data_IF_512517391186
#
_entry.id   IF_512517391186
#
_cell.length_a   1.000
_cell.length_b   1.000
_cell.length_c   1.000
_cell.angle_alpha   90.00
_cell.angle_beta   90.00
_cell.angle_gamma   90.00
#
_symmetry.space_group_name_H-M   'P 1'
#
loop_
_entity.id
_entity.type
_entity.pdbx_description
1 polymer ?
#
# COMPACT_ATOMS: atom_id res chain seq x y z
N UNK A 1 5.58 -43.17 66.40
CA UNK A 1 6.53 -44.33 65.32
C UNK A 1 6.75 -43.37 64.12
N UNK A 2 7.69 -43.30 63.51
CA UNK A 2 8.11 -43.11 62.14
C UNK A 2 7.35 -42.68 60.68
N UNK A 3 7.93 -41.50 60.73
CA UNK A 3 8.45 -41.67 58.82
C UNK A 3 7.33 -42.38 57.56
N UNK A 4 7.07 -41.63 56.91
CA UNK A 4 7.97 -41.17 55.75
C UNK A 4 7.30 -40.18 54.75
N UNK A 5 8.45 -39.67 54.62
CA UNK A 5 8.42 -38.31 53.10
C UNK A 5 8.40 -39.19 52.33
N UNK A 6 7.28 -38.46 50.89
CA UNK A 6 7.41 -39.27 49.28
C UNK A 6 7.22 -37.50 49.00
N UNK A 7 8.29 -36.71 48.06
CA UNK A 7 8.06 -35.51 47.44
C UNK A 7 7.97 -36.18 45.46
N UNK A 8 6.92 -35.86 45.53
CA UNK A 8 6.89 -35.82 43.94
C UNK A 8 7.32 -34.70 43.18
N UNK A 9 8.26 -34.61 42.24
CA UNK A 9 8.73 -33.39 41.27
C UNK A 9 8.14 -33.60 40.54
N UNK A 10 7.72 -32.08 40.09
CA UNK A 10 7.47 -31.45 38.52
C UNK A 10 7.68 -32.50 37.42
N UNK A 11 6.54 -31.67 36.68
CA UNK A 11 6.49 -31.94 34.95
C UNK A 11 5.91 -30.67 34.46
N UNK A 12 6.24 -29.93 34.39
CA UNK A 12 5.60 -28.54 33.47
C UNK A 12 5.57 -28.72 32.41
N UNK A 13 4.71 -28.87 31.54
CA UNK A 13 4.51 -29.02 29.86
C UNK A 13 3.69 -28.00 29.53
N UNK A 14 3.16 -26.49 29.67
CA UNK A 14 3.23 -25.59 29.18
C UNK A 14 3.30 -25.68 28.13
N UNK A 15 2.84 -26.14 27.20
CA UNK A 15 2.97 -25.82 25.28
C UNK A 15 2.43 -24.63 25.43
N UNK A 16 3.37 -23.70 25.04
CA UNK A 16 2.83 -22.43 24.70
C UNK A 16 3.11 -22.40 23.11
N UNK A 17 1.86 -22.26 22.39
CA UNK A 17 1.61 -22.29 21.65
C UNK A 17 2.80 -20.40 21.27
N UNK A 18 3.51 -20.33 20.75
CA UNK A 18 4.09 -19.42 20.14
C UNK A 18 3.59 -18.60 19.12
N UNK A 19 2.66 -17.93 19.35
CA UNK A 19 2.35 -17.65 17.70
C UNK A 19 3.29 -16.81 17.44
N UNK A 20 3.72 -16.36 16.37
CA UNK A 20 4.72 -15.63 15.81
C UNK A 20 4.14 -13.97 16.30
N UNK A 21 4.90 -13.46 17.32
CA UNK A 21 4.14 -12.10 17.09
C UNK A 21 4.92 -11.24 15.74
N UNK A 22 3.93 -11.53 14.63
CA UNK A 22 4.38 -10.32 13.95
C UNK A 22 4.02 -8.74 14.82
N UNK A 23 5.67 -8.17 14.29
CA UNK A 23 5.96 -7.16 15.33
C UNK A 23 5.17 -6.07 15.75
N UNK A 24 4.22 -5.95 16.66
CA UNK A 24 3.16 -4.82 16.16
C UNK A 24 4.28 -3.90 16.32
N UNK A 25 4.18 -2.68 15.46
CA UNK A 25 4.91 -1.67 15.48
C UNK A 25 4.45 -0.96 16.71
N UNK A 26 5.50 -1.10 18.03
CA UNK A 26 4.30 -0.41 19.04
C UNK A 26 5.20 1.21 18.97
N UNK A 27 3.64 1.85 18.64
CA UNK A 27 3.50 3.18 18.81
C UNK A 27 4.35 3.76 20.16
N UNK A 28 5.30 4.49 19.40
CA UNK A 28 6.10 4.88 20.32
C UNK A 28 5.58 5.70 21.77
N UNK A 29 4.12 6.34 22.47
CA UNK A 29 3.60 6.33 23.02
C UNK A 29 3.41 5.06 24.35
N UNK A 30 3.48 4.28 23.63
CA UNK A 30 3.05 3.39 24.02
C UNK A 30 4.27 2.40 24.54
N UNK A 31 5.51 2.55 24.29
CA UNK A 31 7.12 2.10 24.38
C UNK A 31 7.38 2.66 25.51
N UNK A 32 6.77 3.87 26.14
CA UNK A 32 7.78 4.83 26.89
C UNK A 32 6.66 4.29 28.52
N UNK A 33 7.60 4.50 29.68
CA UNK A 33 7.10 4.04 30.75
C UNK A 33 5.82 5.34 30.71
N UNK A 34 5.24 5.29 31.87
CA UNK A 34 4.37 6.13 32.66
C UNK A 34 5.34 7.13 33.34
N UNK A 35 6.36 7.40 34.05
CA UNK A 35 7.41 8.44 34.47
C UNK A 35 7.72 9.32 33.11
N UNK A 36 8.07 8.28 32.54
CA UNK A 36 9.13 9.02 31.00
C UNK A 36 7.84 9.68 30.17
N UNK A 37 6.59 9.17 30.12
CA UNK A 37 5.89 9.91 29.54
C UNK A 37 5.09 11.39 29.90
N UNK A 38 4.96 11.25 31.16
CA UNK A 38 4.82 12.15 31.92
C UNK A 38 6.25 13.49 31.83
N UNK A 39 7.18 13.00 31.75
CA UNK A 39 8.60 13.85 31.61
C UNK A 39 8.63 14.33 30.42
N UNK A 40 8.47 13.99 29.25
CA UNK A 40 7.71 14.19 27.82
C UNK A 40 7.01 15.16 27.76
N UNK A 41 6.08 15.47 28.87
CA UNK A 41 4.96 15.81 28.37
C UNK A 41 3.63 16.08 27.61
N UNK A 42 3.37 14.26 27.18
CA UNK A 42 2.56 13.96 26.69
C UNK A 42 1.46 14.11 27.18
N UNK A 43 1.12 14.01 28.64
CA UNK A 43 0.16 14.08 28.87
C UNK A 43 -0.94 15.60 28.99
N UNK A 44 -0.18 16.44 28.53
CA UNK A 44 -0.64 18.19 27.82
C UNK A 44 -0.96 17.87 26.44
N UNK A 45 -1.26 16.80 25.75
CA UNK A 45 -1.33 16.62 23.98
C UNK A 45 -2.65 15.76 24.55
N UNK A 46 -3.44 16.31 23.58
CA UNK A 46 -4.61 15.80 22.88
C UNK A 46 -4.18 14.68 22.38
N UNK A 47 -5.35 12.97 22.51
CA UNK A 47 -5.07 11.66 21.68
C UNK A 47 -4.60 11.69 20.61
N UNK A 48 -5.39 12.61 19.85
CA UNK A 48 -5.09 13.05 18.51
C UNK A 48 -3.57 13.55 17.98
N UNK A 49 -3.11 14.40 18.86
CA UNK A 49 -2.07 15.06 18.56
C UNK A 49 -0.99 14.01 18.90
N UNK A 50 -1.11 13.49 20.15
CA UNK A 50 -0.68 12.04 20.09
C UNK A 50 -0.42 10.82 19.03
N UNK A 51 -1.49 10.48 18.28
CA UNK A 51 -1.79 9.71 16.82
C UNK A 51 -0.69 10.25 15.76
N UNK A 52 -0.64 11.60 16.39
CA UNK A 52 0.04 12.50 14.98
C UNK A 52 1.65 12.47 15.08
N UNK A 53 1.91 12.50 16.51
CA UNK A 53 3.24 12.48 17.34
C UNK A 53 4.08 11.21 17.11
N UNK A 54 3.28 10.11 16.97
CA UNK A 54 3.26 8.31 16.80
C UNK A 54 3.73 8.34 15.22
N UNK A 55 2.70 8.79 14.51
CA UNK A 55 3.09 8.53 12.69
C UNK A 55 4.11 9.51 12.19
N UNK A 56 4.55 10.44 13.01
CA UNK A 56 5.60 11.03 12.62
C UNK A 56 6.70 10.90 13.04
N UNK A 57 7.06 10.39 14.09
CA UNK A 57 8.03 9.06 14.78
C UNK A 57 8.15 7.95 14.06
N UNK A 58 7.63 7.27 13.54
CA UNK A 58 7.46 6.16 12.67
C UNK A 58 7.90 6.25 11.24
N UNK A 59 7.67 7.58 10.35
CA UNK A 59 8.10 8.37 9.04
C UNK A 59 9.47 8.78 9.61
N UNK A 60 9.68 9.33 10.43
CA UNK A 60 11.09 9.92 10.62
C UNK A 60 12.23 8.51 10.71
N UNK A 61 11.68 7.44 11.50
CA UNK A 61 12.56 6.19 12.00
C UNK A 61 12.91 5.51 10.05
N UNK A 62 11.76 5.39 10.04
CA UNK A 62 12.06 5.14 8.48
C UNK A 62 12.82 5.20 7.77
N UNK A 63 12.80 6.77 7.81
CA UNK A 63 13.61 7.55 6.93
C UNK A 63 15.14 7.49 7.57
N UNK A 64 15.07 7.37 8.20
CA UNK A 64 16.91 7.16 9.25
C UNK A 64 17.45 5.95 8.66
N UNK A 65 16.56 5.19 8.52
CA UNK A 65 16.96 3.22 8.09
C UNK A 65 17.55 3.46 6.95
N UNK A 66 17.40 4.07 6.46
CA UNK A 66 18.13 5.00 5.08
C UNK A 66 19.35 5.34 4.65
N UNK A 67 20.54 4.48 5.03
CA UNK A 67 22.08 4.49 4.83
C UNK A 67 22.05 6.22 4.01
N UNK A 68 22.55 7.29 4.70
CA UNK A 68 22.70 8.57 3.68
C UNK A 68 23.82 7.88 2.67
N UNK A 69 23.06 8.75 1.38
CA UNK A 69 24.15 7.92 -0.23
C UNK A 69 25.12 8.42 -0.31
N UNK A 70 26.45 8.26 -0.85
CA UNK A 70 27.55 9.11 -0.72
C UNK A 70 27.32 10.08 -1.24
N UNK A 71 26.20 10.74 -1.86
CA UNK A 71 26.23 11.61 -2.56
C UNK A 71 25.26 12.94 -2.08
N UNK A 72 25.14 12.64 -0.90
CA UNK A 72 24.33 13.27 0.38
C UNK A 72 24.29 14.78 0.29
N UNK A 73 23.73 15.90 0.08
CA UNK A 73 24.08 16.86 -0.02
C UNK A 73 24.51 18.06 1.12
N UNK A 74 25.20 18.52 1.85
CA UNK A 74 25.09 19.61 3.11
C UNK A 74 24.04 19.92 4.43
N UNK A 75 23.12 20.07 3.64
CA UNK A 75 21.89 20.33 4.20
C UNK A 75 21.23 18.60 4.62
N UNK A 76 21.38 17.85 3.87
CA UNK A 76 20.87 16.45 4.37
C UNK A 76 21.53 15.54 5.37
N UNK A 77 23.18 16.05 5.33
CA UNK A 77 23.99 15.99 6.24
C UNK A 77 23.79 16.75 8.00
N UNK A 78 23.36 17.79 7.64
CA UNK A 78 22.77 18.73 8.56
C UNK A 78 21.57 18.21 9.12
N UNK A 79 20.52 17.82 8.71
CA UNK A 79 19.32 17.35 9.02
C UNK A 79 19.45 15.75 9.57
N UNK A 80 20.50 15.00 9.66
CA UNK A 80 20.78 14.10 9.74
C UNK A 80 21.47 14.11 11.50
N UNK A 81 21.76 14.98 11.25
CA UNK A 81 22.71 15.62 12.93
C UNK A 81 21.52 16.32 13.79
N UNK A 82 20.50 17.09 13.37
CA UNK A 82 19.61 17.61 14.20
C UNK A 82 18.39 16.95 15.39
N UNK A 83 17.75 16.99 15.86
CA UNK A 83 16.79 16.79 16.56
C UNK A 83 15.73 16.15 15.79
N UNK A 84 14.85 15.61 16.59
CA UNK A 84 13.70 15.24 15.94
C UNK A 84 12.49 16.36 15.55
N UNK A 85 12.12 17.25 16.37
CA UNK A 85 11.99 18.59 17.08
C UNK A 85 12.31 19.55 15.45
N UNK A 86 13.36 19.59 15.87
CA UNK A 86 14.43 20.21 14.50
C UNK A 86 13.87 19.57 12.68
N UNK A 87 13.78 18.69 12.97
CA UNK A 87 13.86 18.17 11.30
C UNK A 87 12.19 18.61 10.77
N UNK A 88 11.09 18.53 11.86
CA UNK A 88 9.41 19.20 11.85
C UNK A 88 9.74 19.67 10.84
N UNK A 89 8.84 20.05 10.13
CA UNK A 89 8.47 21.65 9.77
C UNK A 89 7.73 22.27 10.52
N UNK A 90 7.30 23.56 10.36
CA UNK A 90 6.42 24.17 11.03
C UNK A 90 5.09 23.96 11.17
N UNK A 91 4.32 22.86 10.05
CA UNK A 91 2.86 22.86 10.28
C UNK A 91 2.63 21.46 10.54
N UNK A 92 3.81 20.87 10.90
CA UNK A 92 4.48 19.29 11.57
C UNK A 92 4.07 19.23 12.88
N UNK A 93 5.04 20.77 13.59
CA UNK A 93 5.44 20.95 14.86
C UNK A 93 3.77 21.49 15.43
N UNK A 94 3.31 22.34 14.30
CA UNK A 94 1.68 22.73 15.41
C UNK A 94 0.46 21.79 15.42
N UNK A 95 0.43 20.96 14.26
CA UNK A 95 -0.66 19.49 13.90
C UNK A 95 -0.01 18.55 15.03
N UNK A 96 1.18 18.36 15.77
CA UNK A 96 1.81 17.25 16.64
C UNK A 96 1.50 17.84 18.00
N UNK A 97 0.73 19.60 18.08
CA UNK A 97 1.01 19.89 19.53
C UNK A 97 2.09 20.59 20.43
N UNK A 98 3.42 20.24 19.84
CA UNK A 98 4.50 20.68 20.15
C UNK A 98 4.72 22.33 20.83
N UNK A 99 3.72 23.02 20.32
CA UNK A 99 4.13 23.97 20.85
C UNK A 99 3.40 24.21 22.56
N UNK A 100 2.67 23.40 23.05
CA UNK A 100 2.32 23.40 24.52
C UNK A 100 2.93 22.92 24.81
N UNK A 101 4.60 22.70 24.58
CA UNK A 101 5.28 21.57 25.75
C UNK A 101 6.40 22.79 26.23
N UNK A 102 6.75 22.54 27.37
CA UNK A 102 8.38 23.34 27.44
C UNK A 102 9.31 22.86 26.75
N UNK A 103 10.33 24.01 26.45
CA UNK A 103 11.33 23.52 26.31
C UNK A 103 12.29 22.36 26.99
N UNK A 104 12.25 21.73 27.90
CA UNK A 104 12.50 20.92 28.73
C UNK A 104 12.33 19.43 28.53
N UNK A 105 10.76 19.55 28.33
CA UNK A 105 9.72 18.68 27.87
C UNK A 105 10.16 18.16 26.55
N UNK A 106 10.23 19.25 25.86
CA UNK A 106 10.97 18.78 24.49
C UNK A 106 12.02 18.53 24.09
N UNK A 107 13.15 18.45 24.87
CA UNK A 107 14.61 18.25 25.01
C UNK A 107 14.05 16.71 25.24
N UNK A 108 13.46 16.54 26.31
CA UNK A 108 13.32 14.66 26.68
C UNK A 108 13.03 14.05 25.87
N UNK A 109 11.65 14.63 25.29
CA UNK A 109 10.72 13.97 24.06
C UNK A 109 12.00 13.84 23.15
N UNK A 110 12.74 14.89 22.79
CA UNK A 110 13.76 14.14 21.77
C UNK A 110 14.53 13.40 22.16
N UNK A 111 15.16 13.46 23.34
CA UNK A 111 16.40 12.39 23.53
C UNK A 111 15.45 10.91 23.45
N UNK A 112 14.18 11.14 23.75
CA UNK A 112 13.14 9.63 24.29
C UNK A 112 13.04 8.88 22.68
N UNK A 113 13.13 9.74 21.52
CA UNK A 113 12.50 9.43 20.59
C UNK A 113 13.96 8.57 20.11
N UNK A 114 15.03 9.37 20.09
CA UNK A 114 16.57 9.13 19.52
C UNK A 114 17.12 7.90 19.91
N UNK A 115 16.74 7.74 21.44
CA UNK A 115 16.94 6.53 22.36
C UNK A 115 16.15 5.24 21.67
N UNK A 116 14.63 5.06 21.63
CA UNK A 116 13.61 4.73 20.84
C UNK A 116 13.93 4.41 19.08
N UNK A 117 14.65 5.02 18.58
CA UNK A 117 14.92 4.92 17.28
C UNK A 117 16.02 4.56 17.16
N UNK A 118 17.08 4.41 18.02
CA UNK A 118 18.21 3.63 17.71
C UNK A 118 18.41 2.20 18.55
N UNK A 119 17.48 1.88 19.53
CA UNK A 119 17.38 0.32 19.48
C UNK A 119 16.68 0.07 18.80
N UNK A 120 15.64 0.03 17.57
CA UNK A 120 15.37 -0.27 16.89
C UNK A 120 16.30 -0.79 15.69
N UNK A 121 16.82 0.66 15.42
CA UNK A 121 18.11 0.39 14.32
C UNK A 121 19.13 -1.27 14.55
N UNK A 122 19.71 -0.67 15.93
CA UNK A 122 20.19 -2.15 16.94
C UNK A 122 19.56 -3.03 16.84
N UNK A 123 18.63 -3.37 17.03
CA UNK A 123 17.72 -4.58 16.87
C UNK A 123 17.72 -5.26 15.20
N UNK A 124 17.68 -4.06 14.45
CA UNK A 124 17.70 -4.64 13.14
C UNK A 124 18.91 -4.86 12.58
N UNK A 125 20.20 -4.62 12.67
CA UNK A 125 21.33 -4.90 12.84
C UNK A 125 21.59 -5.99 13.19
N UNK A 126 21.32 -6.36 14.65
CA UNK A 126 21.40 -7.70 14.98
C UNK A 126 20.48 -8.79 15.24
N UNK A 127 19.15 -8.32 14.55
CA UNK A 127 18.87 -9.24 13.85
C UNK A 127 19.24 -10.50 12.82
N UNK A 128 19.28 -11.43 12.78
CA UNK A 128 19.44 -12.61 11.63
C UNK A 128 19.53 -11.91 9.99
N UNK A 129 20.08 -11.69 9.20
CA UNK A 129 19.53 -11.02 7.79
C UNK A 129 18.74 -12.26 7.67
N UNK A 130 17.43 -11.75 7.71
CA UNK A 130 16.43 -12.19 6.75
C UNK A 130 16.70 -11.53 5.44
N UNK A 131 17.18 -12.38 4.83
CA UNK A 131 17.61 -12.00 3.29
C UNK A 131 16.19 -12.60 2.91
N UNK A 132 15.34 -11.27 2.79
CA UNK A 132 13.82 -11.44 1.92
C UNK A 132 14.45 -11.28 0.52
N UNK A 133 14.74 -12.43 -0.19
CA UNK A 133 15.41 -12.98 -1.33
C UNK A 133 14.65 -12.15 -2.15
N UNK A 134 14.72 -11.00 -2.57
CA UNK A 134 14.05 -10.23 -3.16
C UNK A 134 14.75 -11.02 -5.06
N UNK A 135 13.22 -11.71 -4.83
CA UNK A 135 14.10 -13.15 -6.64
C UNK A 135 14.06 -11.61 -7.66
N UNK A 136 15.43 -11.64 -7.78
CA UNK A 136 15.76 -10.71 -8.75
C UNK A 136 15.04 -11.59 -10.22
N UNK A 137 13.79 -10.96 -10.86
CA UNK A 137 13.34 -11.78 -12.08
C UNK A 137 14.77 -12.94 -12.98
N UNK A 138 14.89 -13.84 -12.58
CA UNK A 138 15.94 -14.05 -14.13
C UNK A 138 15.57 -14.04 -15.06
N UNK A 139 16.08 -12.67 -15.66
CA UNK A 139 16.11 -12.34 -16.90
C UNK A 139 17.08 -13.59 -17.49
N UNK A 140 15.93 -14.49 -18.76
CA UNK A 140 17.15 -14.93 -19.16
C UNK A 140 17.70 -14.45 -20.39
N UNK A 141 18.60 -14.91 -20.82
CA UNK A 141 19.86 -14.07 -21.68
C UNK A 141 19.34 -14.02 -23.02
N UNK A 142 18.31 -14.67 -23.28
CA UNK A 142 17.55 -14.85 -24.39
C UNK A 142 16.43 -13.51 -24.45
N UNK A 143 15.92 -13.07 -23.68
CA UNK A 143 15.10 -11.93 -23.87
C UNK A 143 15.50 -10.98 -24.62
N UNK A 144 15.25 -11.21 -26.44
CA UNK A 144 15.27 -9.46 -27.14
C UNK A 144 14.98 -8.71 -26.29
N UNK A 145 16.08 -7.65 -26.08
CA UNK A 145 15.74 -6.22 -25.27
C UNK A 145 15.03 -5.13 -26.62
N UNK A 146 15.25 -6.12 -27.64
CA UNK A 146 14.31 -5.20 -28.75
C UNK A 146 12.95 -4.53 -28.36
N UNK A 147 12.69 -3.08 -28.70
CA UNK A 147 11.15 -3.05 -28.69
C UNK A 147 10.29 -4.20 -29.30
N UNK A 148 9.43 -4.46 -28.87
CA UNK A 148 7.96 -5.33 -29.77
C UNK A 148 6.75 -4.66 -29.80
N UNK A 149 6.57 -3.98 -31.07
CA UNK A 149 5.16 -3.90 -31.50
C UNK A 149 4.00 -5.28 -31.96
N UNK A 150 3.14 -5.22 -31.00
CA UNK A 150 2.53 -6.83 -31.59
C UNK A 150 1.14 -5.96 -31.86
N UNK A 151 0.26 -6.23 -32.60
CA UNK A 151 -0.81 -6.24 -32.84
C UNK A 151 -2.22 -7.18 -33.61
N UNK A 152 -3.37 -7.02 -33.53
CA UNK A 152 -4.21 -7.76 -34.41
C UNK A 152 -5.15 -6.75 -34.70
N UNK A 153 -5.60 -7.21 -35.87
CA UNK A 153 -6.66 -6.26 -36.48
C UNK A 153 -7.70 -7.69 -36.59
N UNK A 154 -8.84 -7.04 -36.58
CA UNK A 154 -10.40 -7.70 -36.77
C UNK A 154 -10.98 -7.22 -37.50
N UNK A 155 -11.61 -7.75 -38.39
CA UNK A 155 -12.88 -6.89 -39.48
C UNK A 155 -13.68 -8.35 -39.48
N UNK A 156 -14.95 -7.85 -39.43
CA UNK A 156 -16.23 -8.26 -39.45
C UNK A 156 -17.50 -7.75 -40.15
N UNK A 157 -18.04 -8.63 -40.97
CA UNK A 157 -19.14 -8.24 -41.80
C UNK A 157 -20.50 -9.09 -41.66
N UNK A 158 -21.61 -8.70 -41.46
CA UNK A 158 -22.63 -9.04 -41.31
C UNK A 158 -23.99 -8.48 -42.49
N UNK A 159 -24.71 -9.89 -42.80
CA UNK A 159 -26.06 -9.27 -43.76
C UNK A 159 -26.94 -9.88 -43.03
N UNK A 160 -28.18 -9.50 -43.01
CA UNK A 160 -29.69 -10.30 -43.04
C UNK A 160 -30.82 -9.54 -43.52
N UNK A 161 -31.81 -10.50 -43.28
CA UNK A 161 -33.00 -9.93 -44.17
C UNK A 161 -33.83 -8.95 -43.18
N UNK A 162 -34.24 -8.04 -44.42
CA UNK A 162 -34.94 -6.65 -43.63
C UNK A 162 -33.64 -5.26 -43.93
N UNK A 163 -32.92 -5.51 -45.10
CA UNK A 163 -32.20 -3.95 -45.49
C UNK A 163 -31.02 -3.94 -43.92
N UNK A 164 -30.62 -5.22 -43.22
CA UNK A 164 -29.51 -5.18 -42.46
C UNK A 164 -28.08 -5.33 -43.01
N UNK A 165 -27.27 -4.56 -42.52
CA UNK A 165 -25.92 -4.84 -42.67
C UNK A 165 -25.05 -3.81 -41.64
N UNK A 166 -24.03 -4.66 -41.39
CA UNK A 166 -23.42 -4.44 -40.78
C UNK A 166 -21.69 -4.66 -41.46
N UNK A 167 -20.61 -3.60 -40.55
CA UNK A 167 -19.28 -3.60 -40.84
C UNK A 167 -18.85 -3.15 -39.20
N UNK A 168 -17.80 -4.05 -39.16
CA UNK A 168 -17.27 -3.51 -37.43
C UNK A 168 -15.68 -3.89 -37.91
N UNK A 169 -14.76 -3.16 -37.67
CA UNK A 169 -13.94 -3.14 -37.80
C UNK A 169 -12.75 -2.86 -36.43
N UNK A 170 -11.90 -3.22 -36.08
CA UNK A 170 -11.23 -3.09 -34.98
C UNK A 170 -9.64 -3.54 -34.97
N UNK A 171 -8.48 -2.61 -34.52
CA UNK A 171 -7.28 -2.67 -34.22
C UNK A 171 -6.99 -2.33 -33.03
N UNK A 172 -5.77 -3.48 -32.32
CA UNK A 172 -4.88 -3.57 -31.02
C UNK A 172 -3.61 -3.53 -31.20
N UNK A 173 -3.35 -2.55 -31.17
CA UNK A 173 -1.58 -2.07 -31.10
C UNK A 173 -1.12 -2.14 -29.30
N UNK A 174 0.23 -3.15 -29.29
CA UNK A 174 0.63 -3.51 -28.23
C UNK A 174 1.86 -3.02 -28.28
N UNK A 175 2.90 -2.14 -27.91
CA UNK A 175 3.58 -1.64 -28.09
C UNK A 175 4.73 -2.44 -26.30
N UNK A 176 5.52 -3.29 -26.36
CA UNK A 176 6.43 -3.50 -25.32
C UNK A 176 7.87 -2.75 -25.46
N UNK A 177 8.26 -2.43 -23.90
CA UNK A 177 9.62 -1.99 -24.02
C UNK A 177 9.94 -3.01 -23.00
N UNK A 178 10.37 -3.76 -22.81
CA UNK A 178 11.50 -4.83 -21.86
C UNK A 178 12.31 -4.14 -20.79
N UNK A 179 12.58 -2.98 -21.59
CA UNK A 179 13.93 -2.42 -20.79
C UNK A 179 13.87 -1.54 -19.72
N UNK A 180 12.29 -0.72 -19.93
CA UNK A 180 11.98 -0.21 -19.03
C UNK A 180 10.56 -0.65 -18.64
N UNK A 181 10.71 -2.07 -18.56
CA UNK A 181 9.48 -2.49 -17.98
C UNK A 181 7.71 -2.18 -17.84
N UNK A 182 7.47 -1.75 -19.22
CA UNK A 182 6.09 -0.95 -19.52
C UNK A 182 5.65 -1.40 -20.88
N UNK A 183 4.47 -1.61 -20.44
CA UNK A 183 3.58 -2.11 -22.10
C UNK A 183 2.53 -1.05 -22.25
N UNK A 184 2.14 -0.59 -23.26
CA UNK A 184 1.31 0.43 -23.69
C UNK A 184 0.15 -0.35 -24.65
N UNK A 185 -0.58 -0.32 -24.72
CA UNK A 185 -1.90 -0.76 -25.28
C UNK A 185 -3.26 -0.14 -25.76
N UNK A 186 -2.73 0.12 -27.32
CA UNK A 186 -3.83 0.89 -28.23
C UNK A 186 -4.87 0.43 -28.81
N UNK A 187 -6.47 0.42 -28.46
CA UNK A 187 -7.12 -0.22 -28.83
C UNK A 187 -7.86 0.98 -29.79
N UNK A 188 -8.50 0.72 -31.12
CA UNK A 188 -9.64 1.65 -31.90
C UNK A 188 -10.26 0.54 -32.49
N UNK A 189 -11.95 0.60 -32.11
CA UNK A 189 -12.84 0.06 -33.17
C UNK A 189 -14.05 0.71 -33.66
N UNK A 190 -13.92 0.65 -34.77
CA UNK A 190 -15.05 1.41 -35.52
C UNK A 190 -16.43 0.28 -35.88
N UNK A 191 -17.46 0.39 -35.95
CA UNK A 191 -18.38 -0.30 -36.14
C UNK A 191 -20.03 0.39 -36.47
N UNK A 192 -20.34 0.06 -37.92
CA UNK A 192 -20.99 0.82 -38.71
C UNK A 192 -22.19 -0.17 -38.70
N UNK A 193 -23.42 -0.26 -38.62
CA UNK A 193 -24.78 -0.85 -38.98
C UNK A 193 -26.01 0.22 -39.60
N UNK A 194 -26.07 -0.62 -40.70
CA UNK A 194 -27.32 0.05 -41.66
C UNK A 194 -28.70 -0.90 -41.94
N UNK A 195 -29.66 -0.61 -41.20
CA UNK A 195 -30.72 -1.74 -41.64
C UNK A 195 -30.97 -2.11 -40.17
N UNK A 196 -31.75 -2.53 -39.45
CA UNK A 196 -32.03 -2.52 -38.17
C UNK A 196 -32.56 -2.28 -37.33
N UNK A 197 -33.81 -2.40 -37.15
CA UNK A 197 -34.43 -1.47 -36.26
C UNK A 197 -33.81 -1.53 -34.68
N UNK A 198 -33.51 -1.21 -33.77
CA UNK A 198 -32.67 -1.67 -32.72
C UNK A 198 -32.72 -2.41 -32.01
N UNK A 199 -32.14 -3.55 -31.52
CA UNK A 199 -32.66 -4.78 -31.34
C UNK A 199 -32.86 -4.45 -29.43
N UNK A 200 -32.22 -3.36 -29.14
CA UNK A 200 -32.44 -2.81 -28.06
C UNK A 200 -34.11 -2.62 -27.47
N UNK A 201 -34.66 -1.93 -28.45
CA UNK A 201 -36.32 -1.74 -28.24
C UNK A 201 -36.83 -3.10 -28.26
N UNK A 202 -36.48 -3.80 -28.98
CA UNK A 202 -37.01 -5.27 -28.95
C UNK A 202 -37.25 -6.42 -27.69
N UNK A 203 -36.30 -6.32 -26.98
CA UNK A 203 -36.07 -7.08 -25.82
C UNK A 203 -36.12 -6.07 -24.50
N UNK A 204 -36.53 -4.67 -24.48
CA UNK A 204 -36.62 -4.77 -22.55
C UNK A 204 -37.46 -5.94 -22.02
N UNK A 205 -36.85 -6.46 -20.95
CA UNK A 205 -37.67 -7.42 -20.32
C UNK A 205 -38.18 -6.33 -19.21
N UNK A 206 -37.96 -5.46 -19.19
CA UNK A 206 -38.76 -4.57 -18.10
C UNK A 206 -40.02 -3.83 -18.78
N UNK A 207 -40.45 -3.65 -20.13
CA UNK A 207 -41.23 -3.20 -20.62
C UNK A 207 -42.49 -4.63 -20.87
N UNK A 208 -43.29 -4.52 -20.58
CA UNK A 208 -44.23 -5.69 -20.31
C UNK A 208 -45.27 -4.81 -21.24
N UNK A 209 -45.20 -5.17 -22.49
CA UNK A 209 -46.17 -4.53 -23.56
C UNK A 209 -47.22 -5.50 -23.99
N UNK A 210 -48.45 -5.36 -23.91
CA UNK A 210 -49.61 -6.06 -24.15
C UNK A 210 -49.47 -6.84 -25.44
N UNK A 211 -49.71 -8.17 -25.18
CA UNK A 211 -49.29 -9.13 -27.17
C UNK A 211 -50.56 -8.69 -27.71
N UNK A 212 -49.83 -7.63 -28.86
CA UNK A 212 -51.07 -7.15 -29.95
C UNK A 212 -51.77 -8.82 -30.54
N UNK A 213 -52.68 -8.70 -30.52
CA UNK A 213 -53.65 -10.00 -31.43
C UNK A 213 -53.59 -10.07 -32.68
N UNK A 214 -53.02 -11.30 -33.43
CA UNK A 214 -53.55 -11.19 -34.73
C UNK A 214 -54.62 -10.56 -35.76
N UNK A 215 -54.38 -9.00 -36.57
CA UNK A 215 -55.71 -8.18 -37.21
C UNK A 215 -55.07 -6.75 -36.95
N UNK A 216 -54.13 -6.24 -36.16
CA UNK A 216 -53.68 -4.77 -35.71
C UNK A 216 -53.08 -4.55 -36.59
N UNK A 217 -53.70 -3.31 -37.47
CA UNK A 217 -52.64 -2.63 -38.68
C UNK A 217 -51.47 -2.35 -38.71
N UNK A 218 -50.45 -2.40 -37.27
CA UNK A 218 -49.15 -2.19 -37.10
C UNK A 218 -48.77 -3.94 -37.17
N UNK A 219 -49.42 -4.85 -37.70
CA UNK A 219 -48.70 -6.25 -37.87
C UNK A 219 -48.02 -5.68 -39.11
N UNK A 220 -46.85 -6.14 -39.54
CA UNK A 220 -46.66 -6.15 -40.88
C UNK A 220 -47.45 -7.41 -41.91
#
# INVERSE_FOLDING_TARGET
MRLVRIQLAVLLVGAGLIAPTVASDLRFSVALEPAERAACGLPRLSSDQVAVLDALVRRDTATRGASPAPNSSPAQVASATATFSQRLTAGERATAGLAALTAAELARLDAAIDRHQNARLARALLAPPVFLARRNPIVPTERKKDRGIHGSFSLSYGVGSGGYSEKSGSMVLTLEDPAKGFSLSVGYSETHTKGGVPYYLYRDPLVDRPRLLPGDPLWP
#
